data_IF_080523794441
#
_entry.id   IF_080523794441
#
_cell.length_a   1.000
_cell.length_b   1.000
_cell.length_c   1.000
_cell.angle_alpha   90.00
_cell.angle_beta   90.00
_cell.angle_gamma   90.00
#
_symmetry.space_group_name_H-M   'P 1'
#
loop_
_entity.id
_entity.type
_entity.pdbx_description
1 polymer ?
#
# COMPACT_ATOMS: atom_id res chain seq x y z
N UNK A 1 -11.50 -23.40 49.00
CA UNK A 1 -10.26 -24.68 48.59
C UNK A 1 -10.88 -24.16 47.17
N UNK A 2 -9.82 -23.44 46.01
CA UNK A 2 -9.91 -23.23 44.60
C UNK A 2 -9.23 -21.63 44.31
N UNK A 3 -7.89 -21.77 44.94
CA UNK A 3 -7.58 -20.36 44.19
C UNK A 3 -5.99 -20.54 43.50
N UNK A 4 -6.17 -22.18 42.62
CA UNK A 4 -4.84 -22.27 41.91
C UNK A 4 -5.06 -23.09 40.59
N UNK A 5 -5.87 -21.89 39.82
CA UNK A 5 -6.40 -22.10 38.32
C UNK A 5 -5.88 -20.73 37.30
N UNK A 6 -5.18 -19.85 38.13
CA UNK A 6 -4.82 -18.87 37.25
C UNK A 6 -3.22 -18.06 36.96
N UNK A 7 -2.74 -19.30 37.02
CA UNK A 7 -1.21 -19.23 36.61
C UNK A 7 -0.51 -20.00 36.02
N UNK A 8 -0.86 -20.23 34.78
CA UNK A 8 0.27 -21.22 34.02
C UNK A 8 -0.52 -20.27 32.49
N UNK A 9 -0.64 -19.16 32.49
CA UNK A 9 -0.01 -18.34 30.80
C UNK A 9 0.58 -18.33 30.12
N UNK A 10 1.36 -19.53 30.54
CA UNK A 10 2.98 -19.57 29.77
C UNK A 10 2.71 -18.66 28.64
N UNK A 11 4.06 -17.88 28.44
CA UNK A 11 4.28 -17.31 26.64
C UNK A 11 4.39 -18.03 25.59
N UNK A 12 2.79 -18.07 25.52
CA UNK A 12 2.32 -18.51 24.14
C UNK A 12 2.63 -17.75 23.19
N UNK A 13 3.96 -18.43 22.45
CA UNK A 13 4.87 -17.70 21.42
C UNK A 13 3.93 -17.36 20.41
N UNK A 14 4.03 -16.85 19.11
CA UNK A 14 3.14 -16.81 17.80
C UNK A 14 3.37 -18.21 17.35
N UNK A 15 2.12 -18.47 16.77
CA UNK A 15 1.82 -19.76 16.21
C UNK A 15 3.27 -19.90 14.80
N UNK A 16 3.33 -20.98 14.32
CA UNK A 16 4.48 -21.11 13.27
C UNK A 16 3.70 -20.87 11.89
N UNK A 17 2.73 -21.24 11.71
CA UNK A 17 1.68 -21.08 10.29
C UNK A 17 1.92 -18.98 10.12
N UNK A 18 1.76 -18.25 11.56
CA UNK A 18 1.06 -16.05 11.49
C UNK A 18 3.04 -16.40 10.67
N UNK A 19 4.27 -17.17 11.81
CA UNK A 19 5.72 -16.63 11.08
C UNK A 19 5.44 -16.82 9.21
N UNK A 20 5.24 -18.10 9.15
CA UNK A 20 4.93 -18.48 7.55
C UNK A 20 4.54 -17.32 6.79
N UNK A 21 3.12 -17.25 7.09
CA UNK A 21 2.60 -15.95 6.46
C UNK A 21 3.38 -14.94 6.62
N UNK A 22 4.14 -13.93 7.39
CA UNK A 22 4.78 -13.01 7.27
C UNK A 22 5.92 -13.18 6.94
N UNK A 23 6.88 -14.43 6.62
CA UNK A 23 7.90 -14.96 5.44
C UNK A 23 7.09 -14.92 3.89
N UNK A 24 6.17 -15.53 4.05
CA UNK A 24 5.52 -14.94 2.24
C UNK A 24 5.26 -13.83 1.85
N UNK A 25 4.37 -13.34 2.70
CA UNK A 25 4.71 -11.54 2.87
C UNK A 25 6.05 -10.95 2.13
N UNK A 26 6.91 -11.01 3.36
CA UNK A 26 8.31 -10.52 2.84
C UNK A 26 8.85 -11.08 1.65
N UNK A 27 8.79 -12.03 1.54
CA UNK A 27 9.67 -13.06 0.16
C UNK A 27 8.75 -12.07 -1.07
N UNK A 28 7.66 -12.20 -1.09
CA UNK A 28 6.47 -11.47 -2.07
C UNK A 28 6.92 -9.71 -2.36
N UNK A 29 7.16 -8.90 -1.36
CA UNK A 29 7.41 -7.48 -0.99
C UNK A 29 9.14 -7.39 -2.02
N UNK A 30 9.65 -8.02 -1.17
CA UNK A 30 11.17 -8.83 -2.06
C UNK A 30 11.16 -8.15 -3.58
N UNK A 31 10.21 -9.44 -3.78
CA UNK A 31 10.25 -9.55 -5.19
C UNK A 31 9.98 -8.64 -6.63
N UNK A 32 8.53 -8.00 -5.27
CA UNK A 32 8.04 -6.96 -6.12
C UNK A 32 8.30 -5.48 -5.69
N UNK A 33 9.18 -5.45 -4.97
CA UNK A 33 9.50 -3.76 -4.70
C UNK A 33 11.45 -4.09 -5.60
N UNK A 34 11.68 -5.38 -5.95
CA UNK A 34 12.66 -5.18 -7.24
C UNK A 34 12.34 -4.54 -8.49
N UNK A 35 11.19 -4.85 -8.91
CA UNK A 35 10.80 -4.57 -9.71
C UNK A 35 10.20 -3.16 -9.90
N UNK A 36 9.21 -2.86 -9.00
CA UNK A 36 8.46 -2.07 -8.56
C UNK A 36 9.77 -0.46 -9.01
N UNK A 37 10.27 -0.92 -8.06
CA UNK A 37 11.51 0.28 -7.78
C UNK A 37 12.11 0.57 -9.22
N UNK A 38 12.27 0.06 -10.29
CA UNK A 38 12.99 -0.01 -11.55
C UNK A 38 11.91 0.39 -12.66
N UNK A 39 10.53 -0.25 -12.45
CA UNK A 39 9.36 -0.08 -13.50
C UNK A 39 9.26 0.89 -14.47
N UNK A 40 9.01 2.35 -13.33
CA UNK A 40 8.97 3.38 -14.21
C UNK A 40 10.00 4.14 -14.60
N UNK A 41 11.59 3.71 -14.85
CA UNK A 41 12.61 3.80 -15.44
C UNK A 41 12.83 2.85 -16.74
N UNK A 42 12.38 1.26 -16.30
CA UNK A 42 12.01 0.55 -17.32
C UNK A 42 10.86 0.97 -18.19
N UNK A 43 10.18 1.51 -18.00
CA UNK A 43 8.98 1.83 -19.21
C UNK A 43 9.39 3.21 -20.06
N UNK A 44 10.02 3.88 -19.38
CA UNK A 44 10.49 4.75 -20.12
C UNK A 44 11.51 4.56 -21.33
N UNK A 45 12.34 3.30 -20.65
CA UNK A 45 13.73 3.10 -21.49
C UNK A 45 12.65 2.04 -22.72
N UNK A 46 11.55 1.83 -22.57
CA UNK A 46 10.47 0.88 -23.36
C UNK A 46 9.86 2.17 -24.54
N UNK A 47 10.01 3.46 -24.13
CA UNK A 47 9.51 4.42 -25.02
C UNK A 47 8.19 4.90 -24.61
N UNK A 48 7.54 4.15 -23.26
CA UNK A 48 6.47 5.17 -22.66
C UNK A 48 6.68 6.44 -22.34
N UNK A 49 5.38 7.36 -22.77
CA UNK A 49 5.50 8.32 -21.75
C UNK A 49 5.42 8.55 -21.23
N UNK A 50 5.09 9.87 -19.98
CA UNK A 50 4.31 9.98 -18.70
C UNK A 50 3.18 9.25 -18.53
N UNK A 51 2.55 10.11 -19.01
CA UNK A 51 0.78 9.35 -18.97
C UNK A 51 0.93 8.29 -19.38
N UNK A 52 1.62 7.31 -20.56
CA UNK A 52 1.24 6.11 -20.32
C UNK A 52 1.99 5.58 -18.38
N UNK A 53 2.82 5.89 -18.06
CA UNK A 53 3.49 5.24 -16.74
C UNK A 53 2.39 5.86 -15.98
N UNK A 54 1.37 6.77 -16.04
CA UNK A 54 0.61 6.96 -14.79
C UNK A 54 -0.38 6.37 -15.36
N UNK A 55 -1.00 5.89 -16.43
CA UNK A 55 -1.60 5.31 -16.90
C UNK A 55 -1.85 3.37 -16.22
N UNK A 56 -0.88 3.04 -16.58
CA UNK A 56 -0.12 1.59 -16.24
C UNK A 56 0.16 1.59 -14.89
N UNK A 57 0.32 2.62 -13.94
CA UNK A 57 0.66 2.47 -12.37
C UNK A 57 -0.68 2.42 -12.05
N UNK A 58 -1.92 3.80 -12.35
CA UNK A 58 -2.55 4.03 -11.53
C UNK A 58 -3.81 2.81 -11.28
N UNK A 59 -4.19 2.43 -13.37
CA UNK A 59 -4.49 1.32 -13.30
C UNK A 59 -4.48 -0.14 -12.36
N UNK A 60 -2.98 -0.38 -12.34
CA UNK A 60 -2.41 -1.14 -11.56
C UNK A 60 -2.71 -1.41 -9.80
N UNK A 61 -2.82 0.09 -9.71
CA UNK A 61 -3.05 -0.10 -7.97
C UNK A 61 -4.85 -0.09 -7.94
N UNK A 62 -5.43 0.74 -8.86
CA UNK A 62 -6.81 0.39 -9.00
C UNK A 62 -7.62 -1.12 -8.83
N UNK A 63 -7.17 -2.04 -9.67
CA UNK A 63 -7.21 -3.05 -9.86
C UNK A 63 -7.23 -3.68 -8.62
N UNK A 64 -5.73 -3.50 -8.12
CA UNK A 64 -5.63 -4.13 -6.44
C UNK A 64 -6.25 -4.13 -5.68
N UNK A 65 -7.03 -2.78 -5.90
CA UNK A 65 -8.16 -2.72 -4.78
C UNK A 65 -9.27 -2.71 -4.71
N UNK A 66 -9.92 -2.82 -6.21
CA UNK A 66 -11.35 -3.28 -6.65
C UNK A 66 -11.35 -5.03 -6.24
N UNK A 67 -10.27 -5.88 -6.85
CA UNK A 67 -10.09 -7.45 -6.75
C UNK A 67 -9.90 -7.48 -5.36
N UNK A 68 -9.27 -6.65 -4.68
CA UNK A 68 -8.99 -7.11 -3.08
C UNK A 68 -10.51 -6.74 -2.19
N UNK A 69 -11.74 -6.15 -2.78
CA UNK A 69 -12.78 -6.03 -2.08
C UNK A 69 -13.41 -7.33 -2.17
N UNK A 70 -12.97 -7.71 -3.39
CA UNK A 70 -14.53 -9.05 -4.06
C UNK A 70 -13.40 -10.50 -3.45
N UNK A 71 -12.26 -10.69 -3.15
CA UNK A 71 -11.58 -11.11 -2.85
C UNK A 71 -12.17 -12.13 -1.80
N UNK A 72 -12.47 -11.24 -0.43
CA UNK A 72 -12.66 -10.95 0.68
C UNK A 72 -13.44 -11.68 1.52
N UNK A 73 -14.97 -11.23 0.36
CA UNK A 73 -16.02 -11.80 -0.12
C UNK A 73 -16.20 -13.12 -0.29
N UNK A 74 -15.26 -13.38 -1.44
CA UNK A 74 -15.21 -14.94 -1.98
C UNK A 74 -14.75 -15.78 -1.12
N UNK A 75 -13.67 -15.15 -0.20
CA UNK A 75 -12.68 -15.64 0.37
C UNK A 75 -13.95 -16.83 2.02
N UNK A 76 -14.47 -15.90 2.28
CA UNK A 76 -15.65 -16.29 3.22
C UNK A 76 -16.55 -16.91 3.01
N UNK A 77 -17.00 -17.12 1.22
CA UNK A 77 -17.78 -17.86 0.86
C UNK A 77 -17.48 -19.21 0.74
N UNK A 78 -16.47 -19.12 -0.22
CA UNK A 78 -15.35 -20.29 -0.19
C UNK A 78 -14.92 -21.54 1.24
N UNK A 79 -14.97 -20.39 2.34
CA UNK A 79 -14.14 -20.57 3.42
C UNK A 79 -13.26 -21.87 3.25
N UNK A 80 -12.28 -21.12 2.17
CA UNK A 80 -10.33 -21.80 1.67
C UNK A 80 -9.75 -20.55 1.58
N UNK A 81 -9.77 -20.20 3.01
CA UNK A 81 -8.83 -19.16 2.91
C UNK A 81 -7.15 -18.88 2.36
N UNK A 82 -6.87 -20.28 2.75
CA UNK A 82 -5.06 -20.03 2.38
C UNK A 82 -5.34 -20.80 0.30
N UNK A 83 -6.05 -21.42 0.07
CA UNK A 83 -6.20 -21.63 -1.45
C UNK A 83 -6.65 -20.48 -2.34
N UNK A 84 -7.27 -19.26 -1.84
CA UNK A 84 -7.29 -17.98 -2.57
C UNK A 84 -5.96 -17.00 -2.56
N UNK A 85 -5.70 -17.63 -0.99
CA UNK A 85 -3.91 -16.66 -1.03
C UNK A 85 -2.82 -17.29 -1.51
N UNK A 86 -3.00 -18.74 -1.76
CA UNK A 86 -2.16 -19.56 -2.84
C UNK A 86 -2.16 -18.73 -3.97
N UNK A 87 -3.68 -19.18 -4.56
CA UNK A 87 -3.93 -18.49 -6.28
C UNK A 87 -3.21 -17.43 -6.34
N UNK A 88 -3.33 -16.36 -5.46
CA UNK A 88 -2.76 -15.13 -5.79
C UNK A 88 -1.32 -14.86 -5.43
N UNK A 89 -0.53 -15.56 -4.76
CA UNK A 89 0.64 -16.28 -4.65
C UNK A 89 1.61 -16.43 -6.25
N UNK A 90 0.40 -17.10 -6.37
CA UNK A 90 1.11 -18.29 -7.70
C UNK A 90 0.67 -17.40 -8.91
N UNK A 91 -0.18 -16.56 -8.80
CA UNK A 91 -0.39 -15.93 -10.07
C UNK A 91 0.32 -14.33 -10.04
N UNK A 92 0.59 -14.17 -9.04
CA UNK A 92 1.89 -12.59 -9.02
C UNK A 92 3.00 -13.74 -9.00
N UNK A 93 3.43 -15.31 -8.71
CA UNK A 93 4.87 -15.32 -8.68
C UNK A 93 4.77 -15.56 -10.27
N UNK A 94 4.22 -16.31 -11.31
CA UNK A 94 4.07 -16.70 -12.54
C UNK A 94 4.08 -15.48 -13.43
N UNK A 95 3.93 -14.41 -13.41
CA UNK A 95 3.88 -12.70 -13.75
C UNK A 95 5.55 -12.48 -13.69
N UNK A 96 6.46 -12.76 -12.69
CA UNK A 96 7.72 -12.23 -12.51
C UNK A 96 8.41 -12.57 -14.18
N UNK A 97 8.58 -14.03 -14.14
CA UNK A 97 9.35 -14.10 -15.20
C UNK A 97 8.88 -13.48 -16.97
N UNK A 98 7.93 -13.45 -16.90
CA UNK A 98 7.32 -12.23 -17.82
C UNK A 98 7.89 -10.91 -17.80
N UNK A 99 8.35 -10.20 -16.71
CA UNK A 99 9.09 -8.73 -16.98
C UNK A 99 10.37 -8.81 -17.84
N UNK A 100 11.26 -9.63 -17.35
CA UNK A 100 12.78 -10.39 -18.07
C UNK A 100 12.97 -10.49 -19.66
N UNK A 101 11.90 -11.30 -19.85
CA UNK A 101 11.11 -11.71 -20.94
C UNK A 101 10.61 -11.23 -21.82
N UNK A 102 9.76 -9.92 -21.38
CA UNK A 102 8.85 -8.79 -22.01
C UNK A 102 9.80 -8.32 -23.40
N UNK A 103 9.35 -8.41 -24.46
CA UNK A 103 10.03 -7.98 -25.80
C UNK A 103 9.53 -6.41 -25.97
N UNK A 104 8.57 -6.28 -25.73
CA UNK A 104 7.32 -5.24 -25.81
C UNK A 104 7.07 -4.37 -24.62
N UNK A 105 6.36 -3.41 -24.52
CA UNK A 105 5.88 -2.35 -23.71
C UNK A 105 4.67 -3.40 -23.27
N UNK A 106 4.09 -4.08 -24.17
CA UNK A 106 2.41 -4.88 -24.17
C UNK A 106 2.86 -5.76 -22.66
N UNK A 107 3.92 -6.39 -22.97
CA UNK A 107 4.31 -7.84 -21.77
C UNK A 107 4.31 -7.44 -20.87
N UNK A 108 5.14 -6.28 -20.32
CA UNK A 108 5.29 -5.75 -19.57
C UNK A 108 4.01 -4.94 -18.79
N UNK A 109 3.35 -4.54 -18.84
CA UNK A 109 1.61 -3.95 -18.76
C UNK A 109 0.75 -5.03 -18.48
N UNK A 110 1.01 -6.47 -19.45
CA UNK A 110 0.10 -7.54 -19.04
C UNK A 110 0.22 -7.93 -17.68
N UNK A 111 1.86 -8.49 -17.32
CA UNK A 111 2.30 -8.77 -16.22
C UNK A 111 1.86 -8.07 -15.18
N UNK A 112 2.11 -6.88 -15.14
CA UNK A 112 2.14 -5.53 -14.34
C UNK A 112 0.67 -5.72 -13.90
N UNK A 113 -0.61 -5.56 -14.97
CA UNK A 113 -1.66 -6.03 -14.37
C UNK A 113 -2.51 -7.16 -13.82
N UNK A 114 -2.14 -8.71 -14.35
CA UNK A 114 -1.75 -9.36 -14.06
C UNK A 114 -1.44 -10.07 -12.14
N UNK A 115 -0.04 -9.41 -12.24
CA UNK A 115 0.06 -9.28 -10.92
C UNK A 115 -0.36 -8.63 -9.78
N UNK A 116 -0.97 -7.38 -10.19
CA UNK A 116 -1.78 -6.68 -9.52
C UNK A 116 -3.25 -7.31 -8.80
N UNK A 117 -3.76 -7.95 -10.02
CA UNK A 117 -4.92 -9.04 -9.86
C UNK A 117 -4.59 -9.76 -8.41
N UNK A 118 -3.38 -10.62 -8.86
CA UNK A 118 -2.83 -11.56 -7.88
C UNK A 118 -2.64 -10.94 -6.34
N UNK A 119 -2.13 -9.17 -6.31
CA UNK A 119 -2.16 -9.22 -4.87
C UNK A 119 -3.72 -8.66 -4.55
N UNK A 120 -4.45 -7.91 -5.16
CA UNK A 120 -6.06 -8.13 -5.43
C UNK A 120 -6.73 -9.30 -4.49
N UNK A 121 -6.05 -10.82 -5.10
CA UNK A 121 -6.56 -12.02 -4.68
C UNK A 121 -6.41 -12.46 -3.47
N UNK A 122 -5.17 -12.92 -3.41
CA UNK A 122 -4.14 -12.75 -1.57
C UNK A 122 -4.75 -11.83 -0.31
N UNK A 123 -4.76 -10.39 -1.07
CA UNK A 123 -4.81 -9.43 0.37
C UNK A 123 -5.47 -10.04 1.34
N UNK A 124 -6.92 -9.86 0.85
CA UNK A 124 -7.81 -10.16 2.30
C UNK A 124 -7.90 -11.48 2.97
N UNK A 125 -7.71 -12.42 2.07
CA UNK A 125 -7.91 -13.83 2.13
C UNK A 125 -6.57 -14.14 3.13
N UNK A 126 -5.47 -13.60 3.49
CA UNK A 126 -4.20 -13.58 4.36
C UNK A 126 -4.27 -13.11 5.39
N UNK A 127 -5.30 -12.04 5.50
CA UNK A 127 -4.84 -11.19 6.58
C UNK A 127 -6.28 -11.64 7.53
N UNK A 128 -7.21 -12.07 6.65
CA UNK A 128 -7.84 -13.14 7.28
C UNK A 128 -7.58 -15.00 8.14
N UNK A 129 -6.75 -15.33 7.40
CA UNK A 129 -5.77 -16.39 8.04
C UNK A 129 -4.91 -15.73 8.62
N UNK A 130 -4.78 -14.93 9.20
CA UNK A 130 -3.78 -14.24 10.12
C UNK A 130 -4.60 -14.18 11.34
N UNK A 131 -5.80 -14.05 11.24
CA UNK A 131 -6.78 -13.50 12.34
C UNK A 131 -7.18 -14.72 12.81
N UNK A 132 -7.25 -15.69 11.81
CA UNK A 132 -7.93 -16.67 12.51
C UNK A 132 -6.66 -17.84 12.77
N UNK A 133 -5.86 -17.92 12.53
CA UNK A 133 -4.19 -18.37 12.97
C UNK A 133 -3.50 -17.74 14.51
N UNK A 134 -4.07 -16.79 14.52
CA UNK A 134 -4.12 -15.86 15.69
C UNK A 134 -4.44 -16.25 16.95
N UNK A 135 -3.57 -16.44 18.69
CA UNK A 135 -4.38 -16.81 19.76
C UNK A 135 -5.21 -15.86 20.24
N UNK A 136 -6.29 -15.92 21.00
CA UNK A 136 -6.86 -14.85 21.42
C UNK A 136 -5.98 -14.03 22.42
N UNK A 137 -6.08 -12.44 22.03
CA UNK A 137 -4.69 -11.77 22.69
C UNK A 137 -3.30 -11.50 21.36
N UNK A 138 -3.37 -12.14 20.87
CA UNK A 138 -1.98 -11.91 20.83
C UNK A 138 -2.57 -11.36 18.73
N UNK A 139 -3.47 -11.22 18.78
CA UNK A 139 -3.79 -10.53 16.71
C UNK A 139 -3.00 -9.28 17.17
N UNK A 140 -2.83 -8.27 17.34
CA UNK A 140 -2.27 -6.99 17.49
C UNK A 140 -0.65 -8.00 17.53
N UNK A 141 -0.33 -8.73 17.96
CA UNK A 141 1.21 -9.05 17.59
C UNK A 141 0.98 -9.98 16.31
N UNK A 142 0.29 -10.79 16.07
CA UNK A 142 0.20 -11.26 14.63
C UNK A 142 0.12 -10.39 13.66
N UNK A 143 -0.56 -9.09 13.58
CA UNK A 143 -0.51 -8.65 12.64
C UNK A 143 0.68 -7.47 12.64
N UNK A 144 1.52 -7.34 13.94
CA UNK A 144 2.34 -6.47 13.75
C UNK A 144 3.78 -6.86 13.28
N UNK A 145 3.73 -8.02 13.20
CA UNK A 145 5.04 -9.50 12.95
C UNK A 145 4.61 -9.04 11.37
N UNK A 146 3.54 -9.72 10.97
CA UNK A 146 3.52 -9.79 9.06
C UNK A 146 3.80 -7.96 8.85
N UNK A 147 3.34 -6.81 9.50
CA UNK A 147 3.25 -5.51 8.81
C UNK A 147 4.89 -5.41 9.03
N UNK A 148 6.04 -5.61 10.07
CA UNK A 148 7.43 -5.51 9.72
C UNK A 148 7.92 -6.62 9.09
N UNK A 149 7.78 -8.11 8.71
CA UNK A 149 7.88 -8.28 7.64
C UNK A 149 7.90 -7.96 6.20
N UNK A 150 6.64 -7.10 6.11
CA UNK A 150 6.31 -6.58 4.85
C UNK A 150 7.47 -5.23 4.64
N UNK A 151 6.99 -4.37 5.72
CA UNK A 151 8.53 -3.60 5.60
C UNK A 151 9.68 -3.75 5.57
N UNK A 152 10.38 -4.68 6.04
CA UNK A 152 11.63 -5.32 5.79
C UNK A 152 11.46 -6.11 4.03
N UNK A 153 10.66 -6.16 4.14
CA UNK A 153 10.68 -6.61 2.26
C UNK A 153 10.63 -5.59 1.34
N UNK A 154 9.57 -4.38 1.68
CA UNK A 154 9.85 -3.18 0.87
C UNK A 154 11.16 -2.72 1.22
N UNK A 155 12.11 -2.38 1.93
CA UNK A 155 13.44 -1.70 2.35
C UNK A 155 14.28 -3.03 1.32
N UNK A 156 14.29 -4.30 1.65
CA UNK A 156 15.30 -5.51 1.56
C UNK A 156 14.99 -5.48 -0.39
N UNK A 157 14.38 -4.90 -0.86
CA UNK A 157 13.51 -5.33 -2.50
C UNK A 157 14.56 -4.45 -3.32
N UNK A 158 14.34 -2.59 -3.54
CA UNK A 158 15.14 -1.85 -3.20
C UNK A 158 16.58 -1.51 -3.41
N UNK A 159 16.99 -2.42 -2.24
CA UNK A 159 18.55 -2.47 -2.11
C UNK A 159 19.00 -3.54 -2.48
N UNK A 160 18.37 -4.91 -3.11
CA UNK A 160 18.85 -5.91 -3.89
C UNK A 160 18.86 -5.30 -5.33
N UNK A 161 17.86 -4.22 -5.60
CA UNK A 161 17.95 -4.02 -6.76
C UNK A 161 18.81 -3.12 -7.69
N UNK A 162 19.46 -2.63 -6.23
CA UNK A 162 20.38 -1.57 -6.38
C UNK A 162 21.78 -2.06 -6.56
N UNK A 163 21.71 -2.68 -5.51
CA UNK A 163 22.98 -3.89 -5.72
C UNK A 163 23.51 -4.66 -7.06
N UNK A 164 22.20 -5.01 -7.42
CA UNK A 164 22.20 -6.03 -8.95
C UNK A 164 22.48 -5.01 -9.87
N UNK A 165 21.98 -3.98 -9.87
CA UNK A 165 22.05 -2.80 -10.99
C UNK A 165 23.48 -1.94 -10.91
N UNK A 166 23.84 -2.51 -10.06
CA UNK A 166 25.84 -2.16 -9.76
C UNK A 166 27.11 -3.31 -10.03
N UNK A 167 26.35 -4.51 -9.72
CA UNK A 167 26.72 -5.41 -10.22
C UNK A 167 26.59 -6.06 -11.99
N UNK A 168 25.55 -5.53 -12.54
CA UNK A 168 25.50 -6.36 -13.82
C UNK A 168 25.77 -5.11 -14.85
N UNK A 169 26.13 -3.40 -14.65
CA UNK A 169 26.56 -2.62 -15.63
C UNK A 169 25.16 -2.47 -15.72
N UNK A 170 23.90 -2.34 -15.18
CA UNK A 170 22.53 -1.50 -14.89
C UNK A 170 21.80 -2.57 -15.88
N UNK A 171 22.01 -3.91 -15.74
CA UNK A 171 20.83 -4.69 -16.50
C UNK A 171 19.60 -5.37 -15.32
N UNK A 172 18.47 -4.45 -15.94
CA UNK A 172 17.16 -4.60 -15.64
C UNK A 172 16.39 -6.09 -15.49
N UNK A 173 17.27 -6.92 -16.95
CA UNK A 173 16.56 -8.71 -17.13
C UNK A 173 17.16 -8.85 -15.65
N UNK A 174 18.38 -8.66 -15.52
CA UNK A 174 19.08 -9.60 -14.52
C UNK A 174 18.50 -9.43 -13.13
N UNK A 175 18.12 -8.05 -12.70
CA UNK A 175 17.39 -8.26 -11.60
C UNK A 175 16.13 -8.41 -11.51
N UNK A 176 15.33 -8.60 -12.67
CA UNK A 176 13.70 -9.04 -13.18
C UNK A 176 14.08 -10.56 -12.71
N UNK A 177 14.79 -11.31 -12.99
CA UNK A 177 15.38 -12.67 -12.93
C UNK A 177 15.59 -13.26 -11.35
N UNK A 178 16.37 -11.95 -11.04
CA UNK A 178 16.63 -12.45 -9.48
C UNK A 178 15.01 -12.35 -8.55
N UNK A 179 14.37 -11.83 -8.98
CA UNK A 179 13.05 -10.81 -8.22
C UNK A 179 12.22 -12.40 -8.26
N UNK A 180 12.26 -13.24 -9.88
CA UNK A 180 11.84 -14.58 -9.40
C UNK A 180 12.27 -15.46 -8.47
N UNK A 181 13.25 -15.78 -7.61
CA UNK A 181 13.30 -16.47 -6.78
C UNK A 181 12.97 -16.29 -5.37
N UNK A 182 12.49 -14.99 -4.82
CA UNK A 182 11.55 -14.96 -3.95
C UNK A 182 10.43 -14.69 -4.24
N UNK A 183 9.96 -14.39 -4.97
CA UNK A 183 8.24 -14.80 -5.69
C UNK A 183 7.89 -16.13 -5.34
N UNK A 184 8.54 -17.13 -6.19
CA UNK A 184 8.42 -18.63 -5.77
C UNK A 184 8.72 -19.07 -4.95
N UNK A 185 9.74 -18.07 -4.21
CA UNK A 185 9.74 -18.66 -2.24
C UNK A 185 8.37 -18.05 -1.70
N UNK A 186 7.75 -17.70 -1.90
CA UNK A 186 6.99 -17.00 -1.22
C UNK A 186 5.24 -18.23 -1.21
N UNK A 187 5.51 -18.13 -2.78
CA UNK A 187 4.61 -19.03 -3.46
C UNK A 187 4.67 -20.75 -2.70
N UNK A 188 5.82 -20.99 -2.75
CA UNK A 188 6.15 -22.42 -1.95
C UNK A 188 5.94 -22.65 -0.38
N UNK A 189 6.14 -21.55 -0.15
CA UNK A 189 6.12 -21.19 1.58
C UNK A 189 4.80 -21.35 2.13
N UNK A 190 3.83 -20.35 1.20
CA UNK A 190 2.60 -20.30 1.69
C UNK A 190 1.87 -22.18 1.57
N UNK A 191 2.48 -22.41 0.26
CA UNK A 191 1.59 -23.85 -0.17
C UNK A 191 1.91 -25.24 0.60
N UNK A 192 3.09 -25.39 1.40
CA UNK A 192 3.98 -26.12 1.80
C UNK A 192 3.79 -25.90 3.65
N UNK A 193 4.01 -24.63 4.26
CA UNK A 193 3.93 -24.44 5.80
C UNK A 193 2.50 -23.70 6.37
N UNK A 194 1.81 -23.35 5.51
CA UNK A 194 0.41 -22.77 6.08
C UNK A 194 -0.32 -23.73 5.95
N UNK A 195 -1.23 -24.04 6.97
CA UNK A 195 -2.47 -24.99 6.63
C UNK A 195 -4.02 -24.11 7.09
N UNK A 196 -5.05 -24.51 6.08
CA UNK A 196 -6.28 -24.16 6.66
C UNK A 196 -6.65 -23.76 7.86
N UNK A 197 -7.03 -23.26 8.83
CA UNK A 197 -7.83 -24.07 10.09
C UNK A 197 -8.82 -24.27 9.74
N UNK A 198 -9.44 -25.23 10.82
CA UNK A 198 -10.67 -25.83 10.47
C UNK A 198 -12.05 -24.82 9.97
N UNK A 199 -12.97 -25.16 9.50
CA UNK A 199 -13.89 -23.93 8.93
C UNK A 199 -14.54 -23.47 10.22
N UNK A 200 -14.40 -22.46 10.88
CA UNK A 200 -15.62 -22.09 11.60
C UNK A 200 -16.68 -21.90 11.25
N UNK A 201 -17.65 -22.51 11.80
CA UNK A 201 -19.61 -22.67 11.63
C UNK A 201 -19.78 -21.71 11.28
N UNK A 202 -20.33 -21.19 10.25
CA UNK A 202 -21.45 -20.16 10.19
C UNK A 202 -20.79 -18.23 10.00
N UNK A 203 -20.04 -17.96 9.23
CA UNK A 203 -19.46 -16.48 9.14
C UNK A 203 -20.96 -15.79 7.92
N UNK A 204 -22.09 -15.39 8.23
CA UNK A 204 -23.18 -15.20 7.69
C UNK A 204 -22.73 -14.56 6.47
N UNK A 205 -23.09 -14.86 5.17
CA UNK A 205 -22.91 -14.59 4.31
C UNK A 205 -23.42 -13.06 3.78
N UNK A 206 -22.47 -12.01 4.01
CA UNK A 206 -23.08 -10.53 3.46
C UNK A 206 -22.15 -9.90 2.61
N UNK A 207 -22.99 -9.30 1.47
CA UNK A 207 -22.19 -8.72 -0.28
C UNK A 207 -21.54 -7.40 0.80
N UNK A 208 -20.53 -7.30 0.44
CA UNK A 208 -19.88 -5.96 1.07
C UNK A 208 -19.58 -4.96 0.34
N UNK A 209 -20.76 -4.36 -0.35
CA UNK A 209 -21.64 -3.78 -1.28
C UNK A 209 -22.64 -3.32 -1.67
N UNK A 210 -23.80 -3.77 -0.51
CA UNK A 210 -25.04 -3.80 -0.62
C UNK A 210 -25.62 -2.37 -0.30
N UNK A 211 -26.38 -2.02 -1.71
CA UNK A 211 -26.96 -0.59 -1.69
C UNK A 211 -27.69 -0.26 -0.09
N UNK A 212 -28.52 -1.70 0.49
CA UNK A 212 -28.95 -1.33 1.86
C UNK A 212 -27.95 -0.72 3.14
N UNK A 213 -26.54 -1.47 2.92
CA UNK A 213 -25.70 -1.42 3.69
C UNK A 213 -24.71 0.16 3.66
N UNK A 214 -24.87 0.27 2.72
CA UNK A 214 -24.12 1.86 1.93
C UNK A 214 -24.73 2.52 2.87
N UNK A 215 -26.54 2.54 2.47
CA UNK A 215 -27.26 4.01 3.02
C UNK A 215 -27.42 4.17 4.52
N UNK A 216 -26.65 2.62 5.52
CA UNK A 216 -27.09 3.02 6.67
C UNK A 216 -25.63 3.32 7.37
N UNK A 217 -24.44 3.67 6.43
CA UNK A 217 -23.24 4.70 7.01
C UNK A 217 -23.47 5.83 6.98
N UNK A 218 -23.19 6.84 7.86
CA UNK A 218 -23.53 8.02 8.68
C UNK A 218 -22.76 9.08 7.66
N UNK A 219 -23.39 10.33 7.38
CA UNK A 219 -22.39 11.10 6.80
C UNK A 219 -21.39 11.85 7.03
N UNK A 220 -20.74 11.28 8.82
CA UNK A 220 -19.41 11.84 9.06
C UNK A 220 -18.67 10.87 8.70
N UNK A 221 -18.66 9.35 7.79
CA UNK A 221 -18.36 8.61 6.98
C UNK A 221 -18.12 8.96 5.69
N UNK A 222 -18.93 9.36 5.38
CA UNK A 222 -19.17 9.92 3.80
C UNK A 222 -18.06 11.14 3.57
N UNK A 223 -17.82 11.88 4.75
CA UNK A 223 -17.23 13.32 4.13
C UNK A 223 -15.76 12.65 5.09
N UNK A 224 -15.30 11.83 5.72
CA UNK A 224 -14.02 11.21 6.20
C UNK A 224 -13.62 10.70 4.26
N UNK A 225 -14.53 10.29 3.85
CA UNK A 225 -14.09 9.31 2.14
C UNK A 225 -13.63 10.16 1.62
N UNK A 226 -14.85 11.59 1.46
CA UNK A 226 -14.39 12.66 0.90
C UNK A 226 -12.83 13.38 0.75
N UNK A 227 -13.03 13.88 2.03
CA UNK A 227 -11.43 14.29 2.18
C UNK A 227 -10.26 13.08 1.89
N UNK A 228 -10.34 11.88 2.49
CA UNK A 228 -9.46 10.83 1.46
C UNK A 228 -9.32 11.25 0.49
N UNK A 229 -10.57 10.78 -0.40
CA UNK A 229 -10.64 10.89 -1.89
C UNK A 229 -9.94 11.96 -2.42
N UNK A 230 -10.05 13.48 -2.14
CA UNK A 230 -9.20 14.53 -2.49
C UNK A 230 -7.82 14.50 -2.47
N UNK A 231 -7.39 14.05 -1.37
CA UNK A 231 -6.05 14.30 -0.66
C UNK A 231 -5.61 13.24 -1.08
N UNK A 232 -6.14 11.91 -1.74
CA UNK A 232 -5.58 10.88 -2.66
C UNK A 232 -5.08 11.14 -4.36
N UNK A 233 -6.10 12.28 -4.72
CA UNK A 233 -6.27 13.26 -5.59
C UNK A 233 -4.65 13.51 -5.73
N UNK A 234 -4.15 14.34 -4.48
CA UNK A 234 -2.88 15.22 -4.54
C UNK A 234 -1.53 13.97 -4.23
N UNK A 235 -1.78 12.56 -3.80
CA UNK A 235 -0.71 11.48 -3.91
C UNK A 235 -0.88 11.24 -4.40
N UNK A 236 -0.53 11.31 -6.15
CA UNK A 236 -0.28 10.52 -7.12
C UNK A 236 0.50 9.23 -6.82
N UNK A 237 0.94 8.23 -8.13
CA UNK A 237 2.46 7.19 -7.73
C UNK A 237 3.26 7.74 -7.74
N UNK A 238 3.99 6.63 -6.71
CA UNK A 238 5.12 7.48 -6.42
C UNK A 238 5.79 6.71 -7.45
N UNK A 239 6.15 6.27 -8.45
CA UNK A 239 6.49 6.52 -10.24
C UNK A 239 6.95 7.79 -10.14
N UNK A 240 6.56 8.87 -9.98
CA UNK A 240 6.72 10.09 -10.36
C UNK A 240 7.51 10.99 -9.89
N UNK A 241 7.70 10.15 -8.69
CA UNK A 241 9.31 10.47 -7.80
C UNK A 241 10.81 9.87 -8.36
N UNK A 242 10.01 8.96 -8.93
CA UNK A 242 11.22 7.58 -9.71
C UNK A 242 11.65 8.66 -11.27
N UNK A 243 10.52 8.76 -12.10
CA UNK A 243 10.74 9.83 -13.03
C UNK A 243 11.27 11.27 -12.69
N UNK A 244 10.81 11.77 -11.66
CA UNK A 244 11.91 12.87 -11.42
C UNK A 244 13.24 12.86 -11.16
N UNK A 245 13.36 11.73 -10.28
CA UNK A 245 14.81 11.15 -10.31
C UNK A 245 15.76 11.43 -11.38
N UNK A 246 15.12 10.60 -12.26
CA UNK A 246 15.89 10.29 -14.00
C UNK A 246 15.59 11.77 -13.86
N UNK A 247 14.62 12.42 -14.53
CA UNK A 247 14.58 14.52 -15.03
C UNK A 247 15.91 14.72 -14.62
N UNK A 248 16.05 14.81 -13.25
CA UNK A 248 17.41 15.27 -12.57
C UNK A 248 18.26 14.56 -13.11
N UNK A 249 18.79 13.62 -13.86
CA UNK A 249 20.07 12.67 -14.38
C UNK A 249 20.18 11.72 -13.19
N UNK A 250 19.75 11.52 -11.96
CA UNK A 250 19.96 10.65 -11.28
C UNK A 250 20.59 8.71 -12.32
N UNK A 251 21.56 8.47 -11.77
CA UNK A 251 22.10 7.35 -12.60
C UNK A 251 20.98 6.08 -12.26
N UNK A 252 20.88 5.27 -13.66
CA UNK A 252 19.69 4.39 -13.53
C UNK A 252 19.93 3.23 -11.98
N UNK A 253 21.43 3.04 -11.87
CA UNK A 253 21.62 2.55 -10.48
C UNK A 253 21.13 2.86 -9.60
N UNK A 254 20.99 4.24 -9.25
CA UNK A 254 20.33 4.74 -7.78
C UNK A 254 19.04 5.11 -7.73
N UNK A 255 18.18 4.99 -8.94
CA UNK A 255 16.61 5.16 -9.16
C UNK A 255 15.65 4.36 -7.72
N UNK A 256 16.85 3.31 -7.54
CA UNK A 256 15.20 3.01 -6.67
C UNK A 256 15.72 3.34 -5.31
N UNK A 257 16.82 4.33 -4.54
CA UNK A 257 17.28 4.75 -3.58
C UNK A 257 16.31 5.46 -3.14
N UNK A 258 15.29 6.48 -4.26
CA UNK A 258 14.09 7.28 -3.79
C UNK A 258 13.21 6.81 -2.92
N UNK A 259 12.63 5.21 -3.68
CA UNK A 259 11.63 4.70 -2.65
C UNK A 259 12.26 4.27 -1.29
N UNK A 260 13.38 3.80 -1.44
CA UNK A 260 14.50 3.38 -0.04
C UNK A 260 14.35 4.73 0.90
N UNK A 261 15.04 6.05 0.72
CA UNK A 261 14.73 6.75 1.33
C UNK A 261 13.40 7.27 1.76
N UNK A 262 12.27 7.47 1.06
CA UNK A 262 11.02 7.49 1.26
C UNK A 262 10.33 6.66 2.14
N UNK A 263 10.57 4.98 2.04
CA UNK A 263 10.41 3.92 2.98
C UNK A 263 10.59 4.84 3.96
N UNK A 264 12.22 4.29 4.47
CA UNK A 264 12.93 4.25 5.47
C UNK A 264 12.45 5.73 6.27
N UNK A 265 11.52 6.44 6.13
CA UNK A 265 11.18 7.49 6.07
C UNK A 265 9.77 7.63 6.97
N UNK A 266 9.32 6.76 5.93
CA UNK A 266 7.45 6.34 6.46
C UNK A 266 7.43 5.39 7.47
N UNK A 267 8.44 4.76 7.35
CA UNK A 267 8.79 3.91 8.47
C UNK A 267 9.19 4.27 10.02
N UNK A 268 9.95 5.00 10.20
CA UNK A 268 10.57 5.54 11.14
C UNK A 268 9.24 6.88 12.00
N UNK A 269 8.72 7.69 11.20
CA UNK A 269 7.45 8.56 11.25
C UNK A 269 6.35 7.96 11.72
N UNK A 270 6.11 6.77 11.54
CA UNK A 270 4.69 6.31 11.69
C UNK A 270 4.22 5.85 12.84
N UNK A 271 5.47 5.19 13.82
CA UNK A 271 4.89 4.71 15.25
C UNK A 271 5.15 6.08 16.31
N UNK A 272 6.12 7.38 16.07
CA UNK A 272 5.91 8.23 16.53
C UNK A 272 4.79 9.08 16.81
N UNK A 273 4.44 9.09 15.17
CA UNK A 273 2.77 9.87 14.90
C UNK A 273 1.84 9.01 15.45
N UNK A 274 1.78 7.40 15.58
CA UNK A 274 0.69 6.70 15.76
C UNK A 274 0.21 6.92 17.63
N UNK A 275 1.76 7.50 18.62
CA UNK A 275 1.67 7.93 19.74
C UNK A 275 1.03 9.23 20.18
N UNK A 276 1.26 9.96 18.97
CA UNK A 276 0.85 11.26 19.30
C UNK A 276 -0.55 11.31 18.92
N UNK A 277 -1.00 10.95 17.86
CA UNK A 277 -2.53 10.79 17.40
C UNK A 277 -3.16 10.04 18.34
N UNK A 278 -2.83 9.25 20.01
CA UNK A 278 -3.29 9.04 20.95
C UNK A 278 -3.29 10.65 22.24
N UNK A 279 -2.66 11.71 22.15
CA UNK A 279 -2.43 12.65 23.09
C UNK A 279 -3.28 13.87 22.11
N UNK A 280 -2.80 13.79 20.64
CA UNK A 280 -3.06 14.79 20.23
C UNK A 280 -4.63 15.28 19.11
N UNK A 281 -5.44 15.97 18.86
CA UNK A 281 -6.41 15.73 17.95
C UNK A 281 -6.17 15.25 16.80
N UNK A 282 -6.55 14.05 16.39
CA UNK A 282 -6.19 13.43 15.06
C UNK A 282 -6.70 14.16 13.89
N UNK A 283 -7.71 15.31 13.86
CA UNK A 283 -7.97 16.26 12.52
C UNK A 283 -6.32 17.17 12.62
N UNK A 284 -6.12 18.01 13.59
CA UNK A 284 -4.67 18.70 13.68
C UNK A 284 -3.40 17.84 13.32
N UNK A 285 -3.19 16.62 13.66
CA UNK A 285 -1.91 15.69 13.12
C UNK A 285 -2.45 15.33 11.41
N UNK A 286 -3.76 15.14 11.20
CA UNK A 286 -3.81 14.82 9.58
C UNK A 286 -3.48 16.19 8.67
N UNK A 287 -4.11 17.48 9.19
CA UNK A 287 -4.12 18.68 8.68
C UNK A 287 -2.40 18.98 8.85
N UNK A 288 -1.61 18.28 9.47
CA UNK A 288 0.01 18.57 9.68
C UNK A 288 0.44 17.81 8.60
N UNK A 289 -0.13 16.60 8.50
CA UNK A 289 0.50 15.22 6.94
C UNK A 289 -0.06 16.05 5.75
N UNK A 290 -1.38 17.13 5.71
CA UNK A 290 -1.62 17.41 4.71
C UNK A 290 -0.22 18.64 4.18
N UNK A 291 -0.31 19.25 5.14
CA UNK A 291 0.71 20.68 4.71
C UNK A 291 2.06 19.94 4.60
N UNK A 292 2.64 19.35 5.06
CA UNK A 292 3.74 18.24 4.67
C UNK A 292 4.03 17.55 3.24
N UNK A 293 2.93 17.43 2.89
CA UNK A 293 2.90 16.81 1.67
C UNK A 293 2.78 18.62 0.39
N UNK A 294 1.81 18.89 0.93
CA UNK A 294 2.05 20.54 0.28
C UNK A 294 3.70 21.16 -0.02
N UNK A 295 4.18 21.29 0.77
CA UNK A 295 5.68 21.04 1.33
C UNK A 295 6.61 20.46 0.20
N UNK A 296 6.36 18.70 0.35
CA UNK A 296 7.08 18.17 -0.40
C UNK A 296 7.14 18.72 -1.69
N UNK A 297 5.44 18.47 -2.24
CA UNK A 297 5.67 18.84 -3.51
C UNK A 297 6.03 20.17 -3.93
N UNK A 298 5.73 21.08 -3.61
CA UNK A 298 6.50 22.98 -3.59
C UNK A 298 8.45 22.22 -3.51
N UNK A 299 8.61 21.98 -2.93
CA UNK A 299 10.38 21.31 -3.08
C UNK A 299 10.41 20.92 -4.15
N UNK A 300 9.69 19.56 -4.75
CA UNK A 300 10.31 19.09 -5.69
C UNK A 300 9.73 19.92 -6.90
N UNK A 301 8.67 20.80 -6.84
CA UNK A 301 8.47 21.22 -7.91
C UNK A 301 9.59 22.64 -8.03
N UNK A 302 9.94 23.48 -7.10
CA UNK A 302 10.89 24.62 -6.89
C UNK A 302 12.06 24.80 -6.94
N UNK A 303 12.57 23.65 -6.38
CA UNK A 303 13.99 23.87 -6.69
C UNK A 303 14.40 22.30 -7.42
N UNK A 304 15.38 22.89 -8.41
CA UNK A 304 16.34 21.73 -9.55
C UNK A 304 17.15 21.20 -8.74
N UNK A 305 17.68 19.76 -8.53
CA UNK A 305 18.68 19.21 -8.58
C UNK A 305 18.39 18.34 -7.51
N UNK A 306 19.14 17.15 -7.19
CA UNK A 306 19.23 16.26 -6.62
C UNK A 306 18.66 16.22 -4.82
N UNK A 307 19.08 17.14 -4.49
CA UNK A 307 19.22 17.72 -2.80
C UNK A 307 17.78 18.26 -2.74
N UNK A 308 17.09 18.84 -3.60
CA UNK A 308 15.69 19.68 -3.54
C UNK A 308 14.88 18.45 -3.44
N UNK A 309 15.44 17.16 -4.53
CA UNK A 309 14.35 15.90 -4.51
C UNK A 309 14.71 14.95 -3.32
N UNK A 310 15.77 15.08 -2.87
CA UNK A 310 16.01 14.54 -1.84
C UNK A 310 15.31 14.64 -0.32
N UNK A 311 15.22 16.00 -0.16
CA UNK A 311 14.83 16.80 0.54
C UNK A 311 12.64 16.37 0.49
N UNK A 312 12.34 16.75 -0.69
CA UNK A 312 11.22 16.70 -1.14
C UNK A 312 10.64 14.64 -0.53
N UNK A 313 11.74 13.98 -0.90
CA UNK A 313 10.95 12.52 -1.04
C UNK A 313 11.52 12.42 0.64
N UNK A 314 11.92 12.34 1.74
CA UNK A 314 11.91 12.85 2.73
C UNK A 314 10.86 13.53 3.33
N UNK A 315 10.48 14.20 2.62
CA UNK A 315 8.61 15.07 2.99
C UNK A 315 7.67 14.42 2.68
N UNK A 316 7.55 13.70 1.25
CA UNK A 316 6.82 12.40 0.81
C UNK A 316 6.81 11.19 1.83
N UNK A 317 7.96 11.05 3.12
CA UNK A 317 7.75 9.62 3.53
C UNK A 317 7.06 10.27 4.91
N UNK A 318 7.73 11.57 5.35
CA UNK A 318 6.72 11.76 6.32
C UNK A 318 5.08 12.05 6.41
N UNK A 319 4.69 12.66 5.81
CA UNK A 319 3.87 12.73 5.13
C UNK A 319 2.65 11.55 5.27
N UNK A 320 3.33 10.45 4.49
CA UNK A 320 2.88 9.20 4.83
C UNK A 320 2.54 8.75 5.73
N UNK A 321 3.67 8.90 6.72
CA UNK A 321 3.37 8.41 8.45
C UNK A 321 2.48 8.80 8.76
N UNK A 322 2.38 10.42 8.58
CA UNK A 322 1.46 10.73 9.16
C UNK A 322 0.08 10.54 8.84
N UNK A 323 -0.17 10.12 7.66
CA UNK A 323 -1.54 10.61 7.04
C UNK A 323 -2.38 9.20 7.01
N UNK A 324 -1.48 8.16 6.86
CA UNK A 324 -2.23 6.87 6.45
C UNK A 324 -2.78 5.96 7.66
N UNK A 325 -2.31 5.77 8.44
CA UNK A 325 -2.94 5.25 9.95
C UNK A 325 -3.92 6.16 10.23
N UNK A 326 -3.98 7.58 10.23
CA UNK A 326 -4.72 7.99 10.90
C UNK A 326 -6.12 8.04 9.63
N UNK A 327 -5.97 8.13 8.71
CA UNK A 327 -7.18 7.59 8.08
C UNK A 327 -7.97 6.86 7.84
N UNK A 328 -7.41 5.48 8.18
CA UNK A 328 -7.56 4.37 8.30
C UNK A 328 -8.71 4.50 9.79
N UNK A 329 -8.04 4.82 10.45
CA UNK A 329 -8.18 5.12 11.95
C UNK A 329 -9.93 6.06 12.03
N UNK A 330 -9.70 6.96 11.25
CA UNK A 330 -10.81 8.18 11.73
C UNK A 330 -12.26 6.86 10.61
N UNK A 331 -11.95 6.30 9.59
CA UNK A 331 -12.81 5.75 8.82
C UNK A 331 -13.28 4.18 9.84
N UNK A 332 -12.40 4.12 10.81
CA UNK A 332 -13.30 3.22 11.80
C UNK A 332 -13.87 3.85 12.50
N UNK A 333 -13.44 5.01 13.14
CA UNK A 333 -14.34 5.40 14.23
C UNK A 333 -15.68 6.05 13.34
N UNK A 334 -15.61 6.41 12.60
CA UNK A 334 -16.71 6.94 11.93
C UNK A 334 -17.71 5.80 11.41
N UNK A 335 -17.73 4.40 11.28
CA UNK A 335 -18.40 3.72 10.68
C UNK A 335 -18.85 2.59 11.64
N UNK A 336 -20.46 1.90 12.14
CA UNK A 336 -20.88 1.73 12.62
C UNK A 336 -20.07 0.20 13.17
N UNK A 337 -19.64 -0.40 14.01
CA UNK A 337 -19.10 -1.68 14.28
C UNK A 337 -19.55 -2.80 13.60
N UNK A 338 -20.48 -3.22 13.06
CA UNK A 338 -21.13 -4.28 12.54
C UNK A 338 -21.02 -3.81 10.98
N UNK A 339 -20.15 -2.58 10.40
CA UNK A 339 -20.26 -2.48 8.77
C UNK A 339 -18.96 -1.85 8.75
N UNK A 340 -18.09 -2.52 9.69
CA UNK A 340 -17.03 -1.89 9.47
C UNK A 340 -16.15 -2.33 8.21
N UNK A 341 -16.11 -3.37 7.70
CA UNK A 341 -16.10 -4.55 6.68
C UNK A 341 -16.42 -3.67 5.57
N UNK A 342 -17.24 -3.01 4.98
CA UNK A 342 -17.89 -2.90 4.05
C UNK A 342 -17.21 -1.34 4.14
N UNK A 343 -17.48 -0.42 5.46
CA UNK A 343 -16.62 0.89 5.22
C UNK A 343 -15.41 0.52 4.52
N UNK A 344 -14.51 0.16 5.24
CA UNK A 344 -13.15 -0.06 4.65
C UNK A 344 -13.20 -0.34 3.19
N UNK A 345 -13.68 -1.37 2.36
CA UNK A 345 -13.95 -1.86 1.22
C UNK A 345 -14.45 -0.63 0.53
N UNK A 346 -15.57 0.11 0.72
CA UNK A 346 -15.94 1.57 0.04
C UNK A 346 -14.75 2.33 0.02
N UNK A 347 -13.93 2.76 0.95
CA UNK A 347 -12.73 3.86 1.43
C UNK A 347 -11.49 2.89 0.45
N UNK A 348 -11.61 1.48 0.01
CA UNK A 348 -10.31 1.41 -0.38
C UNK A 348 -10.66 1.49 -1.73
N UNK A 349 -12.07 0.93 -2.46
CA UNK A 349 -12.14 1.24 -4.16
C UNK A 349 -12.29 2.92 -4.24
N UNK A 350 -12.75 3.81 -3.52
CA UNK A 350 -12.74 5.38 -3.64
C UNK A 350 -11.36 5.28 -3.65
N UNK A 351 -10.16 5.09 -2.93
CA UNK A 351 -9.34 5.72 -2.94
C UNK A 351 -8.43 5.20 -4.13
N UNK A 352 -8.61 3.71 -3.91
CA UNK A 352 -8.12 3.14 -5.57
C UNK A 352 -8.61 3.98 -6.80
N UNK A 353 -9.75 4.39 -7.00
CA UNK A 353 -10.68 5.06 -8.16
C UNK A 353 -9.40 6.45 -8.02
N UNK A 354 -9.42 7.27 -7.45
CA UNK A 354 -9.04 8.30 -6.62
C UNK A 354 -7.38 8.38 -7.42
N UNK A 355 -6.92 7.34 -7.19
CA UNK A 355 -5.22 7.08 -7.12
C UNK A 355 -4.87 6.79 -8.79
N UNK A 356 -6.07 6.20 -9.41
CA UNK A 356 -6.18 5.75 -10.82
C UNK A 356 -6.15 7.51 -11.12
N UNK A 357 -7.20 8.58 -10.91
CA UNK A 357 -7.71 9.54 -11.84
C UNK A 357 -6.08 10.48 -11.57
N UNK A 358 -5.50 10.38 -10.16
CA UNK A 358 -4.55 11.58 -9.73
C UNK A 358 -3.27 10.96 -10.72
N UNK A 359 -3.00 9.86 -10.62
CA UNK A 359 -1.92 8.76 -11.75
C UNK A 359 -2.12 9.38 -13.50
N UNK A 360 -3.39 9.81 -13.41
CA UNK A 360 -3.35 9.80 -15.16
C UNK A 360 -3.19 11.40 -15.28
N UNK A 361 -3.93 11.83 -14.40
CA UNK A 361 -3.64 13.36 -14.21
C UNK A 361 -2.45 13.78 -14.36
N UNK A 362 -1.46 12.83 -13.26
CA UNK A 362 -0.10 13.78 -12.97
C UNK A 362 0.98 13.36 -14.64
N UNK A 363 0.39 12.12 -15.02
CA UNK A 363 1.19 11.72 -16.13
C UNK A 363 0.83 12.84 -17.29
N UNK A 364 -0.72 13.22 -17.86
CA UNK A 364 -1.11 14.19 -18.59
C UNK A 364 -0.52 15.80 -18.64
N UNK A 365 0.24 16.21 -17.29
CA UNK A 365 0.14 17.65 -16.97
C UNK A 365 1.81 17.30 -16.75
N UNK A 366 2.49 16.16 -16.83
CA UNK A 366 4.12 16.03 -17.10
C UNK A 366 4.03 16.04 -18.57
N UNK A 367 3.52 15.26 -19.20
CA UNK A 367 3.98 15.35 -20.64
C UNK A 367 3.38 16.66 -21.58
N UNK A 368 2.31 17.40 -21.12
CA UNK A 368 2.21 18.55 -21.51
C UNK A 368 2.89 19.91 -20.93
N UNK A 369 3.15 19.49 -19.50
CA UNK A 369 3.62 20.91 -18.94
C UNK A 369 4.76 20.67 -18.34
N UNK A 370 5.93 19.52 -18.42
CA UNK A 370 6.47 19.15 -17.61
C UNK A 370 6.17 18.62 -15.99
N UNK A 371 7.25 17.78 -15.40
CA UNK A 371 7.14 17.71 -14.05
C UNK A 371 7.17 18.52 -12.78
N UNK A 372 7.57 19.97 -13.31
CA UNK A 372 7.12 21.29 -12.24
C UNK A 372 5.61 21.11 -12.19
N UNK A 373 5.07 20.70 -13.38
CA UNK A 373 3.59 21.40 -13.25
C UNK A 373 2.93 20.29 -12.42
N UNK A 374 3.00 18.78 -12.30
CA UNK A 374 2.73 17.58 -12.09
C UNK A 374 2.69 18.01 -10.42
N UNK A 375 3.99 18.55 -9.75
CA UNK A 375 3.80 18.89 -8.66
C UNK A 375 3.65 19.69 -8.09
N UNK A 376 3.22 20.91 -9.12
CA UNK A 376 2.63 22.08 -8.54
C UNK A 376 0.67 21.66 -8.06
N UNK A 377 0.37 20.56 -9.29
CA UNK A 377 -0.61 20.55 -9.34
C UNK A 377 -1.08 19.97 -7.94
N UNK A 378 -0.23 18.71 -7.68
CA UNK A 378 -0.31 17.74 -5.94
C UNK A 378 -0.54 18.94 -5.00
N UNK A 379 0.65 19.68 -5.14
CA UNK A 379 0.57 20.89 -4.01
C UNK A 379 -1.31 21.85 -3.69
N UNK A 380 -1.50 22.05 -5.14
CA UNK A 380 -2.52 22.88 -5.37
C UNK A 380 -3.86 21.64 -4.31
N UNK A 381 -3.99 20.46 -5.04
CA UNK A 381 -5.06 19.41 -4.61
C UNK A 381 -4.70 19.32 -3.05
N UNK A 382 -3.37 19.16 -2.67
CA UNK A 382 -3.01 18.60 -1.62
C UNK A 382 -3.41 20.35 -0.10
N UNK A 383 -3.28 21.46 -0.89
CA UNK A 383 -4.19 22.23 0.06
C UNK A 383 -5.45 22.45 0.15
N UNK A 384 -5.74 22.15 -1.62
CA UNK A 384 -7.74 22.14 -1.18
C UNK A 384 -7.83 21.11 -0.21
N UNK A 385 -7.62 19.81 -0.40
CA UNK A 385 -7.47 19.40 1.06
C UNK A 385 -7.46 19.57 2.43
N UNK A 386 -6.50 20.43 2.31
CA UNK A 386 -6.17 21.08 3.70
C UNK A 386 -7.45 22.22 4.29
N UNK A 387 -7.40 22.91 3.12
CA UNK A 387 -8.28 24.15 3.34
C UNK A 387 -9.86 23.12 3.95
N UNK A 388 -10.10 22.03 2.82
CA UNK A 388 -11.08 21.62 3.36
C UNK A 388 -11.84 20.53 4.88
N UNK A 389 -10.54 20.41 5.36
CA UNK A 389 -10.41 19.49 6.41
C UNK A 389 -10.46 21.03 7.79
N UNK A 390 -9.53 21.83 7.29
CA UNK A 390 -9.85 23.09 8.26
C UNK A 390 -10.90 23.79 8.42
N UNK A 391 -11.76 24.09 7.25
CA UNK A 391 -13.03 24.96 6.90
C UNK A 391 -14.30 24.01 8.33
N UNK A 392 -14.20 22.43 7.93
CA UNK A 392 -15.58 22.53 8.96
C UNK A 392 -15.00 21.61 10.13
N UNK A 393 -13.77 22.06 10.70
CA UNK A 393 -13.44 23.02 11.79
C UNK A 393 -13.81 22.14 13.17
N UNK A 394 -14.23 20.88 13.08
CA UNK A 394 -14.53 20.05 14.21
C UNK A 394 -14.15 18.83 14.11
N UNK A 395 -13.89 17.50 14.14
CA UNK A 395 -13.77 16.21 14.01
C UNK A 395 -14.68 15.96 14.47
N UNK A 396 -15.70 15.23 14.11
CA UNK A 396 -16.55 14.20 15.55
C UNK A 396 -15.39 13.92 16.74
N UNK A 397 -15.65 14.46 17.62
CA UNK A 397 -15.55 13.95 18.83
C UNK A 397 -16.88 12.82 19.12
N UNK A 398 -15.96 11.85 18.67
CA UNK A 398 -17.21 11.03 18.84
C UNK A 398 -17.33 10.77 20.41
N UNK A 399 -18.65 10.93 20.47
CA UNK A 399 -18.94 10.51 22.66
C UNK A 399 -17.82 9.77 23.15
N UNK A 400 -17.79 9.91 24.29
CA UNK A 400 -17.08 8.99 25.74
C UNK A 400 -18.97 9.44 25.69
N UNK A 401 -19.36 8.70 25.77
CA UNK A 401 -20.35 7.90 26.56
C UNK A 401 -20.07 7.82 28.08
N UNK A 402 -20.30 8.37 28.84
CA UNK A 402 -20.14 8.22 30.22
C UNK A 402 -20.65 6.21 30.82
#
# INVERSE_FOLDING_TARGET
>A
MNQHAATSAGRAGLPRGIWALGFVSMLMDISSEMIHALLPAYLVLLGASTLAVGLIEGIAEATAAIVKVFSGALSDWLGRRKLLAAIGYGLAACTKPVFPLATTLGWVVAARFIDRIGKGIRGAPRDALIADLAPPGLRGAAFGLRQSLDTAGAFIGPLLAIGLMALSGNDFRLVFWVAVLPAFGAFALIVLAVHDPLPAATARHRSPLSRRELARLPPAYWWVVGIAAVFTLARFSEAFLVLRAQALGLGLMWVPAVLVLMNVVYSLSSYPVGRLADRLPRGALLAAGFAVLVAADLVIALFDGLTGLAVGVVLWGLHMGMTQGLLAALVADAAPAELRGTAFGVFNLVGGVALLVASVLAGALWDAFGARATFLAGAGLAGLALVGLLWRGRPVEGGRAQ
#
